data_IF_690444948938
#
_entry.id   IF_690444948938
#
_cell.length_a   1.000
_cell.length_b   1.000
_cell.length_c   1.000
_cell.angle_alpha   90.00
_cell.angle_beta   90.00
_cell.angle_gamma   90.00
#
_symmetry.space_group_name_H-M   'P 1'
#
loop_
_entity.id
_entity.type
_entity.pdbx_description
1 polymer ?
#
# COMPACT_ATOMS: atom_id res chain seq x y z
N UNK A 1 -21.38 2.16 -8.07
CA UNK A 1 -21.79 0.56 -7.72
C UNK A 1 -20.85 -0.19 -6.93
N UNK A 2 -21.00 -0.88 -5.79
CA UNK A 2 -20.31 -1.84 -5.19
C UNK A 2 -19.79 -3.28 -5.90
N UNK A 3 -18.82 -3.30 -6.32
CA UNK A 3 -18.53 -4.46 -6.99
C UNK A 3 -18.78 -6.48 -6.27
N UNK A 4 -19.35 -6.54 -6.89
CA UNK A 4 -20.48 -7.93 -6.42
C UNK A 4 -19.63 -8.38 -5.82
N UNK A 5 -18.14 -9.01 -6.04
CA UNK A 5 -17.11 -9.78 -5.12
C UNK A 5 -16.21 -9.30 -4.17
N UNK A 6 -16.74 -8.33 -3.88
CA UNK A 6 -16.48 -7.19 -2.80
C UNK A 6 -16.41 -7.82 -1.24
N UNK A 7 -15.34 -8.16 -0.92
CA UNK A 7 -15.73 -8.39 0.71
C UNK A 7 -15.28 -6.91 1.46
N UNK A 8 -15.88 -6.71 2.37
CA UNK A 8 -15.64 -5.50 3.01
C UNK A 8 -15.72 -5.31 4.72
N UNK A 9 -14.64 -5.00 5.39
CA UNK A 9 -14.61 -5.23 6.93
C UNK A 9 -14.20 -4.29 7.58
N UNK A 10 -14.10 -4.16 8.77
CA UNK A 10 -13.60 -3.19 9.79
C UNK A 10 -13.04 -3.72 10.61
N UNK A 11 -11.90 -3.04 11.78
CA UNK A 11 -11.42 -2.90 12.40
C UNK A 11 -11.33 -2.29 13.71
N UNK A 12 -11.65 -1.92 14.66
CA UNK A 12 -11.84 -0.64 16.01
C UNK A 12 -10.09 -0.63 16.47
N UNK A 13 -9.03 0.02 16.43
CA UNK A 13 -7.90 -0.11 16.75
C UNK A 13 -7.64 1.13 17.51
N UNK A 14 -7.14 1.07 18.51
CA UNK A 14 -6.57 2.53 19.10
C UNK A 14 -5.23 2.90 18.52
N UNK A 15 -5.13 3.56 18.24
CA UNK A 15 -4.11 4.49 17.15
C UNK A 15 -2.61 3.97 17.72
N UNK A 16 -2.02 3.85 18.60
CA UNK A 16 -0.96 3.22 18.86
C UNK A 16 -0.77 1.40 19.03
N UNK A 17 -1.79 0.86 18.33
CA UNK A 17 -1.83 -0.56 18.09
C UNK A 17 -2.01 -0.44 16.72
N UNK A 18 -2.20 0.29 15.92
CA UNK A 18 -3.02 0.12 14.16
C UNK A 18 -1.06 0.03 13.61
N UNK A 19 -0.18 0.15 14.26
CA UNK A 19 1.01 -0.48 13.23
C UNK A 19 1.17 -2.17 13.54
N UNK A 20 1.24 -2.29 14.86
CA UNK A 20 0.79 -3.64 15.50
C UNK A 20 0.20 -4.49 14.64
N UNK A 21 -1.11 -3.75 14.37
CA UNK A 21 -1.89 -4.97 13.01
C UNK A 21 -1.85 -4.55 11.95
N UNK A 22 -1.20 -3.42 11.34
CA UNK A 22 -0.68 -3.50 9.89
C UNK A 22 0.59 -4.63 9.40
N UNK A 23 1.23 -4.71 10.57
CA UNK A 23 2.52 -5.52 10.38
C UNK A 23 1.76 -7.02 10.49
N UNK A 24 1.12 -7.11 11.50
CA UNK A 24 0.60 -8.76 11.69
C UNK A 24 -0.15 -9.16 10.11
N UNK A 25 -0.89 -8.17 9.74
CA UNK A 25 -0.96 -8.02 8.70
C UNK A 25 -0.29 -8.75 7.09
N UNK A 26 0.31 -7.86 7.09
CA UNK A 26 1.34 -7.90 6.22
C UNK A 26 2.34 -9.54 5.93
N UNK A 27 2.21 -9.29 7.46
CA UNK A 27 3.55 -11.00 7.72
C UNK A 27 2.15 -12.13 7.43
N UNK A 28 1.15 -12.05 7.90
CA UNK A 28 0.18 -12.88 7.20
C UNK A 28 0.00 -13.31 5.54
N UNK A 29 -0.07 -12.56 4.90
CA UNK A 29 -0.13 -12.17 3.63
C UNK A 29 0.65 -11.73 2.41
N UNK A 30 2.01 -12.37 3.19
CA UNK A 30 3.23 -12.12 2.31
C UNK A 30 3.71 -12.91 1.22
N UNK A 31 2.30 -13.99 0.74
CA UNK A 31 2.25 -14.39 -0.68
C UNK A 31 1.43 -13.62 -1.60
N UNK A 32 0.48 -12.75 -0.92
CA UNK A 32 -0.47 -12.14 -1.56
C UNK A 32 -0.12 -10.67 -2.28
N UNK A 33 -1.03 -10.34 -3.17
CA UNK A 33 -0.44 -9.02 -3.57
C UNK A 33 -1.43 -8.35 -2.57
N UNK A 34 -0.95 -6.84 -1.91
CA UNK A 34 -1.60 -6.01 -0.94
C UNK A 34 -1.64 -4.35 -1.38
N UNK A 35 -2.90 -3.60 -0.98
CA UNK A 35 -2.45 -2.67 -1.83
C UNK A 35 -2.94 -1.66 0.34
N UNK A 36 -2.34 -0.82 0.21
CA UNK A 36 -2.45 0.03 1.79
C UNK A 36 -2.34 1.03 1.47
N UNK A 37 -3.69 1.94 2.05
CA UNK A 37 -3.77 2.95 1.61
C UNK A 37 -3.49 4.47 2.85
N UNK A 38 -3.03 5.21 2.68
CA UNK A 38 -2.76 6.20 3.44
C UNK A 38 -3.32 7.60 3.61
N UNK A 39 -4.06 8.28 4.54
CA UNK A 39 -4.37 9.73 4.24
C UNK A 39 -3.35 10.52 3.69
N UNK A 40 -1.65 10.40 4.12
CA UNK A 40 -0.75 11.79 3.93
C UNK A 40 0.48 10.97 3.65
N UNK A 41 1.22 11.68 2.08
CA UNK A 41 2.66 11.27 1.57
C UNK A 41 3.48 11.11 2.67
N UNK A 42 3.57 12.07 4.21
CA UNK A 42 4.45 12.18 5.44
C UNK A 42 4.49 10.20 5.84
N UNK A 43 3.06 9.59 5.70
CA UNK A 43 2.56 8.49 6.48
C UNK A 43 3.16 6.84 5.66
N UNK A 44 2.54 7.57 3.97
CA UNK A 44 3.49 6.48 3.26
C UNK A 44 4.85 6.12 3.34
N UNK A 45 5.67 7.46 3.46
CA UNK A 45 7.32 7.42 3.60
C UNK A 45 7.54 7.00 5.08
N UNK A 46 7.18 7.10 5.85
CA UNK A 46 7.24 6.65 6.96
C UNK A 46 7.07 5.21 7.20
N UNK A 47 6.15 4.97 6.80
CA UNK A 47 5.94 3.02 7.11
C UNK A 47 6.44 2.41 5.97
N UNK A 48 6.63 3.09 4.98
CA UNK A 48 7.66 2.47 3.83
C UNK A 48 9.00 2.23 4.31
N UNK A 49 9.80 3.38 4.80
CA UNK A 49 11.37 2.96 5.55
C UNK A 49 11.09 2.16 6.79
N UNK A 50 10.18 2.45 7.49
CA UNK A 50 9.93 1.44 8.70
C UNK A 50 10.04 -0.12 8.56
N UNK A 51 8.71 -0.16 7.37
CA UNK A 51 9.08 -1.56 6.76
C UNK A 51 10.24 -2.35 6.64
N UNK A 52 10.77 -1.18 5.46
CA UNK A 52 12.06 -1.57 4.93
C UNK A 52 13.29 -1.68 6.10
N UNK A 53 13.17 -1.12 7.07
CA UNK A 53 14.08 -1.17 8.19
C UNK A 53 13.50 -2.81 8.91
N UNK A 54 12.76 -2.96 9.22
CA UNK A 54 12.15 -4.52 9.82
C UNK A 54 12.24 -5.62 8.73
N UNK A 55 13.12 -5.64 7.69
CA UNK A 55 12.78 -6.25 6.32
C UNK A 55 11.21 -6.88 5.52
N UNK A 56 10.33 -5.84 5.54
CA UNK A 56 9.84 -6.05 4.56
C UNK A 56 10.16 -5.48 3.33
N UNK A 57 9.94 -6.19 2.45
CA UNK A 57 9.94 -4.97 1.06
C UNK A 57 8.63 -4.92 0.60
N UNK A 58 8.39 -3.47 0.44
CA UNK A 58 7.59 -3.13 -0.26
C UNK A 58 8.01 -1.93 -1.41
N UNK A 59 6.73 -1.33 -1.83
CA UNK A 59 6.52 -0.48 -3.33
C UNK A 59 5.85 0.99 -2.25
N UNK A 60 6.71 2.25 -2.92
CA UNK A 60 5.97 3.12 -2.15
C UNK A 60 5.33 4.13 -3.21
N UNK A 61 4.18 4.69 -3.39
CA UNK A 61 3.97 5.75 -4.31
C UNK A 61 3.02 7.07 -3.39
N UNK A 62 3.79 8.37 -3.64
CA UNK A 62 3.16 9.39 -2.96
C UNK A 62 3.26 10.84 -3.89
N UNK A 63 2.67 11.71 -3.56
CA UNK A 63 2.24 12.95 -4.56
C UNK A 63 3.62 13.41 -4.43
N UNK A 64 4.52 13.50 -3.53
CA UNK A 64 6.02 14.52 -3.83
C UNK A 64 6.69 13.40 -4.39
N UNK A 65 6.66 12.21 -4.89
CA UNK A 65 7.74 11.70 -5.64
C UNK A 65 7.17 12.52 -7.03
N UNK A 66 8.59 12.30 -8.28
CA UNK A 66 8.53 12.78 -9.78
C UNK A 66 7.84 11.43 -10.32
N UNK A 67 6.87 12.06 -11.25
CA UNK A 67 6.03 11.20 -12.07
C UNK A 67 6.45 9.92 -12.91
N UNK A 68 7.87 9.98 -13.42
CA UNK A 68 8.71 8.89 -13.92
C UNK A 68 8.76 7.65 -12.67
N UNK A 69 9.12 8.05 -11.76
CA UNK A 69 9.27 7.05 -10.49
C UNK A 69 7.97 6.84 -9.75
N UNK A 70 6.94 7.71 -9.95
CA UNK A 70 5.58 7.21 -9.36
C UNK A 70 5.34 5.72 -10.34
N UNK A 71 5.37 5.92 -12.02
CA UNK A 71 4.92 5.16 -13.17
C UNK A 71 5.59 3.85 -13.02
N UNK A 72 7.35 3.94 -12.56
CA UNK A 72 8.46 3.05 -12.92
C UNK A 72 7.64 1.80 -11.51
N UNK A 73 7.51 2.37 -10.59
CA UNK A 73 7.30 1.53 -9.14
C UNK A 73 5.81 1.27 -9.70
N UNK A 74 4.77 1.73 -10.22
CA UNK A 74 3.57 0.91 -10.52
C UNK A 74 3.60 0.06 -11.06
N UNK A 75 4.52 0.49 -12.28
CA UNK A 75 4.47 -1.00 -13.27
C UNK A 75 5.27 -2.17 -12.52
N UNK A 76 6.28 -1.74 -11.81
CA UNK A 76 6.59 -3.33 -11.38
C UNK A 76 5.76 -3.51 -10.32
N UNK A 77 5.09 -2.76 -9.42
CA UNK A 77 4.24 -3.32 -9.00
C UNK A 77 3.01 -4.14 -9.81
N UNK A 78 2.91 -3.76 -10.19
CA UNK A 78 1.39 -4.49 -11.21
C UNK A 78 2.26 -5.80 -12.30
N UNK A 79 3.94 -5.75 -12.61
CA UNK A 79 4.26 -6.99 -12.69
C UNK A 79 4.44 -8.17 -11.82
N UNK A 80 4.72 -7.23 -10.26
CA UNK A 80 5.18 -8.37 -9.28
C UNK A 80 3.78 -8.91 -9.11
N UNK A 81 4.31 -10.42 -9.14
CA UNK A 81 3.10 -11.39 -8.38
C UNK A 81 2.47 -11.44 -6.89
N UNK A 82 3.50 -10.75 -6.17
CA UNK A 82 3.04 -10.54 -4.74
C UNK A 82 3.61 -9.32 -4.38
N UNK A 83 3.31 -8.75 -3.06
CA UNK A 83 4.33 -7.83 -2.68
C UNK A 83 3.06 -6.72 -1.93
N UNK A 84 3.94 -5.43 -1.63
CA UNK A 84 3.10 -4.81 -1.00
C UNK A 84 3.16 -2.94 -1.38
N UNK A 85 2.12 -2.41 -1.60
CA UNK A 85 2.07 -0.91 -2.02
C UNK A 85 1.71 -0.26 -1.26
N UNK A 86 2.17 0.91 -0.96
CA UNK A 86 1.43 1.74 0.32
C UNK A 86 1.59 2.85 -0.56
N UNK A 87 0.73 3.44 -0.37
CA UNK A 87 -0.01 4.56 -1.29
C UNK A 87 -0.68 5.35 -1.23
N UNK A 88 -1.33 6.84 -1.46
CA UNK A 88 -2.56 7.68 -1.13
C UNK A 88 -3.05 7.55 -2.21
N UNK A 89 -4.48 8.01 -1.69
CA UNK A 89 -5.37 7.87 -2.76
C UNK A 89 -5.35 9.10 -3.99
N UNK A 90 -5.12 9.89 -4.12
CA UNK A 90 -4.35 10.73 -4.77
C UNK A 90 -3.26 9.69 -6.11
N UNK A 91 -2.77 9.28 -5.36
CA UNK A 91 -1.13 8.66 -6.12
C UNK A 91 -1.84 7.90 -6.78
N UNK A 92 -3.03 6.38 -6.16
CA UNK A 92 -3.76 5.74 -6.94
C UNK A 92 -3.98 6.14 -8.59
N UNK A 93 -5.02 7.16 -7.96
CA UNK A 93 -6.07 7.59 -9.30
C UNK A 93 -5.46 8.26 -10.45
N UNK A 94 -4.46 8.96 -10.21
CA UNK A 94 -2.83 9.50 -11.48
C UNK A 94 -2.25 8.69 -11.76
N UNK A 95 -2.42 7.24 -11.69
CA UNK A 95 -2.33 6.57 -12.00
C UNK A 95 -2.98 5.53 -13.07
N UNK A 96 -4.04 5.20 -13.16
CA UNK A 96 -4.85 4.55 -13.64
C UNK A 96 -4.88 3.27 -13.69
N UNK A 97 -5.21 2.65 -12.32
CA UNK A 97 -4.64 1.09 -12.34
C UNK A 97 -5.31 0.58 -12.66
N UNK A 98 -5.68 -0.43 -13.71
CA UNK A 98 -6.43 -1.26 -14.04
C UNK A 98 -6.52 -2.43 -13.27
N UNK A 99 -8.00 -2.36 -12.73
CA UNK A 99 -8.45 -3.44 -11.99
C UNK A 99 -7.67 -4.13 -10.86
N UNK A 100 -7.79 -3.56 -10.03
CA UNK A 100 -7.76 -4.68 -8.53
C UNK A 100 -8.59 -5.11 -8.48
#
# INVERSE_FOLDING_TARGET
ATAENLQQGYCVVPCAKRFVLLYSFLKRNMSKKVMVFFSSCNSVKFYADLLKYINIECFDIHGKQKQQRRTTTFFDFCKAQKGFLLCTNVAARGLDIPSV
#
